data_IF_622009102936
#
_entry.id   IF_622009102936
#
_cell.length_a   1.000
_cell.length_b   1.000
_cell.length_c   1.000
_cell.angle_alpha   90.00
_cell.angle_beta   90.00
_cell.angle_gamma   90.00
#
_symmetry.space_group_name_H-M   'P 1'
#
loop_
_entity.id
_entity.type
_entity.pdbx_description
1 polymer ?
#
# COMPACT_ATOMS: atom_id res chain seq x y z
N UNK A 1 16.75 -16.80 9.27
CA UNK A 1 16.26 -15.43 9.73
C UNK A 1 15.25 -15.72 10.84
N UNK A 2 14.40 -14.86 11.80
CA UNK A 2 13.61 -15.54 12.26
C UNK A 2 11.77 -14.88 11.30
N UNK A 3 11.15 -15.92 10.84
CA UNK A 3 9.81 -15.16 10.77
C UNK A 3 9.14 -14.02 11.61
N UNK A 4 8.94 -13.04 10.82
CA UNK A 4 8.42 -12.34 11.69
C UNK A 4 6.88 -12.37 11.18
N UNK A 5 5.80 -12.76 12.71
CA UNK A 5 4.19 -12.39 12.79
C UNK A 5 3.88 -11.60 13.22
N UNK A 6 2.91 -10.95 11.93
CA UNK A 6 2.13 -9.39 12.57
C UNK A 6 0.97 -10.16 13.10
N UNK A 7 0.52 -9.46 14.10
CA UNK A 7 -0.69 -9.50 14.66
C UNK A 7 -1.74 -8.60 14.07
N UNK A 8 -2.96 -9.03 14.68
CA UNK A 8 -3.75 -7.96 14.46
C UNK A 8 -3.58 -6.40 14.40
N UNK A 9 -3.57 -6.82 15.77
CA UNK A 9 -2.87 -4.68 16.19
C UNK A 9 -1.92 -4.12 15.23
N UNK A 10 -1.38 -4.92 14.64
CA UNK A 10 -0.19 -4.28 13.88
C UNK A 10 -0.41 -3.67 12.69
N UNK A 11 -1.27 -4.85 12.18
CA UNK A 11 -2.11 -4.04 10.51
C UNK A 11 -3.02 -2.50 10.89
N UNK A 12 -3.98 -2.98 12.00
CA UNK A 12 -4.93 -2.18 12.92
C UNK A 12 -3.68 -0.67 12.94
N UNK A 13 -2.64 -0.66 13.38
CA UNK A 13 -1.72 0.73 14.23
C UNK A 13 -1.85 0.96 12.28
N UNK A 14 -1.25 0.21 11.09
CA UNK A 14 -0.75 1.00 9.87
C UNK A 14 -2.47 1.23 8.78
N UNK A 15 -3.13 0.62 9.57
CA UNK A 15 -4.48 0.85 8.81
C UNK A 15 -5.20 2.48 9.68
N UNK A 16 -4.98 2.45 10.71
CA UNK A 16 -5.04 4.47 11.61
C UNK A 16 -4.67 5.05 11.49
N UNK A 17 -2.83 4.52 10.73
CA UNK A 17 -2.14 5.69 10.48
C UNK A 17 -2.72 6.49 9.28
N UNK A 18 -2.90 5.30 8.04
CA UNK A 18 -3.07 5.78 7.18
C UNK A 18 -4.80 6.46 6.40
N UNK A 19 -5.81 5.78 7.62
CA UNK A 19 -6.81 6.03 7.79
C UNK A 19 -6.90 8.06 8.11
N UNK A 20 -5.83 8.30 9.12
CA UNK A 20 -5.75 9.99 9.69
C UNK A 20 -5.15 10.52 8.81
N UNK A 21 -4.53 10.27 7.56
CA UNK A 21 -3.70 11.02 6.43
C UNK A 21 -4.50 11.25 5.55
N UNK A 22 -5.28 10.07 4.89
CA UNK A 22 -6.06 9.98 3.89
C UNK A 22 -7.37 10.56 3.80
N UNK A 23 -8.48 10.50 4.91
CA UNK A 23 -9.31 10.94 5.03
C UNK A 23 -10.77 10.74 4.31
N UNK A 24 -10.41 9.55 3.30
CA UNK A 24 -11.29 8.56 2.44
C UNK A 24 -11.47 7.41 2.97
N UNK A 25 -12.52 6.41 2.36
CA UNK A 25 -12.76 5.42 2.67
C UNK A 25 -12.44 4.65 1.03
N UNK A 26 -11.64 3.82 1.19
CA UNK A 26 -11.15 3.44 -0.65
C UNK A 26 -11.99 2.43 -0.73
N UNK A 27 -12.45 1.84 -1.77
CA UNK A 27 -13.21 0.93 -2.55
C UNK A 27 -12.48 -0.26 -2.99
N UNK A 28 -11.78 0.81 -4.02
CA UNK A 28 -10.49 -0.03 -4.82
C UNK A 28 -9.46 -0.08 -4.36
N UNK A 29 -8.49 -1.38 -3.75
CA UNK A 29 -7.14 -1.26 -4.11
C UNK A 29 -6.46 -1.60 -5.39
N UNK A 30 -5.04 -0.77 -5.97
CA UNK A 30 -3.95 -1.21 -7.08
C UNK A 30 -2.86 -1.52 -6.83
N UNK A 31 -2.48 -2.81 -7.04
CA UNK A 31 -1.10 -2.82 -7.21
C UNK A 31 -0.03 -2.70 -8.29
N UNK A 32 0.52 -1.53 -8.52
CA UNK A 32 1.10 -1.04 -9.67
C UNK A 32 2.84 -2.36 -9.69
N UNK A 33 3.03 -2.93 -10.57
CA UNK A 33 3.87 -3.58 -11.04
C UNK A 33 4.88 -2.90 -11.84
N UNK A 34 6.34 -3.41 -12.02
CA UNK A 34 7.02 -2.87 -12.64
C UNK A 34 6.59 -2.26 -14.54
N UNK A 35 7.01 -0.67 -14.97
CA UNK A 35 6.53 -0.17 -16.05
C UNK A 35 4.91 -0.06 -15.62
N UNK A 36 4.31 0.06 -14.75
CA UNK A 36 2.71 0.34 -14.53
C UNK A 36 3.09 1.86 -13.95
N UNK A 37 4.08 2.60 -13.55
CA UNK A 37 4.17 3.67 -12.70
C UNK A 37 3.45 4.80 -13.26
N UNK A 38 3.05 5.26 -14.78
CA UNK A 38 2.04 6.20 -15.48
C UNK A 38 0.68 5.87 -14.83
N UNK A 39 0.06 4.85 -14.61
CA UNK A 39 -1.25 4.56 -13.77
C UNK A 39 -1.26 5.52 -12.92
N UNK A 40 -0.05 6.01 -11.64
CA UNK A 40 -0.49 6.99 -10.49
C UNK A 40 -0.73 8.50 -11.14
N UNK A 41 -0.30 8.75 -12.49
CA UNK A 41 -0.34 10.23 -12.63
C UNK A 41 -1.67 10.40 -12.83
N UNK A 42 -2.43 9.10 -13.38
CA UNK A 42 -3.96 9.65 -14.05
C UNK A 42 -5.01 9.67 -12.29
N UNK A 43 -4.22 9.48 -10.80
CA UNK A 43 -5.06 9.55 -10.15
C UNK A 43 -5.34 10.67 -9.82
N UNK A 44 -6.26 11.00 -9.41
CA UNK A 44 -7.19 12.41 -9.56
C UNK A 44 -6.80 12.70 -8.13
N UNK A 45 -7.02 14.15 -7.68
CA UNK A 45 -6.90 14.56 -5.94
C UNK A 45 -5.67 13.69 -4.99
N UNK A 46 -4.72 13.42 -5.65
CA UNK A 46 -3.70 12.58 -4.95
C UNK A 46 -3.48 12.51 -3.48
N UNK A 47 -3.26 11.73 -2.30
CA UNK A 47 -2.73 11.99 -1.30
C UNK A 47 -1.64 10.66 -1.80
N UNK A 48 -0.45 10.98 -1.52
CA UNK A 48 0.84 10.30 -1.64
C UNK A 48 1.58 9.94 0.09
N UNK A 49 1.34 8.97 0.25
CA UNK A 49 2.56 8.78 1.75
C UNK A 49 3.43 7.37 1.51
N UNK A 50 4.56 7.98 1.69
CA UNK A 50 5.43 7.33 1.33
C UNK A 50 5.82 5.65 2.56
N UNK A 51 6.47 4.76 1.99
CA UNK A 51 6.41 3.67 2.56
C UNK A 51 7.09 3.38 3.95
N UNK A 52 8.02 3.46 3.90
CA UNK A 52 8.72 4.28 5.07
C UNK A 52 8.65 4.97 6.18
N UNK A 53 7.32 5.59 6.03
CA UNK A 53 6.60 6.60 7.04
C UNK A 53 5.31 5.92 7.93
N UNK A 54 5.43 4.41 6.84
CA UNK A 54 3.69 4.00 7.26
C UNK A 54 4.35 2.59 8.17
N UNK A 55 3.52 2.38 9.29
CA UNK A 55 4.24 1.32 10.44
C UNK A 55 3.89 -0.27 9.95
N UNK A 56 4.84 -0.81 9.64
CA UNK A 56 5.05 -2.25 9.65
C UNK A 56 5.21 -2.38 7.75
N UNK A 57 5.05 -1.53 6.75
CA UNK A 57 5.06 -1.69 5.79
C UNK A 57 6.73 -2.43 5.25
N UNK A 58 6.95 -2.80 4.13
CA UNK A 58 7.96 -2.95 3.69
C UNK A 58 8.44 -1.81 2.77
N UNK A 59 9.89 -1.98 3.08
CA UNK A 59 10.44 -0.26 1.96
C UNK A 59 11.32 -1.33 0.50
N UNK A 60 10.75 -1.12 -0.50
CA UNK A 60 11.19 -2.16 -1.69
C UNK A 60 12.30 -1.47 -2.33
N UNK A 61 13.40 -1.60 -2.56
CA UNK A 61 14.53 -1.41 -3.21
C UNK A 61 14.71 -1.16 -5.16
N UNK A 62 13.75 -1.79 -5.09
CA UNK A 62 14.03 -2.25 -6.84
C UNK A 62 13.72 -0.94 -7.70
N UNK A 63 14.50 -1.02 -8.95
CA UNK A 63 14.55 0.22 -9.74
C UNK A 63 13.37 0.30 -10.31
N UNK A 64 12.68 1.56 -10.49
CA UNK A 64 10.93 1.72 -10.50
C UNK A 64 10.14 1.29 -9.36
N UNK A 65 10.18 1.03 -8.78
CA UNK A 65 9.04 0.81 -7.34
C UNK A 65 9.37 2.18 -6.87
N UNK A 66 8.47 2.79 -6.68
CA UNK A 66 8.72 4.53 -5.82
C UNK A 66 8.66 4.33 -4.62
N UNK A 67 8.00 3.52 -4.25
CA UNK A 67 7.78 3.00 -3.02
C UNK A 67 6.50 4.26 -2.08
N UNK A 68 5.48 3.99 -2.55
CA UNK A 68 4.76 4.94 -1.72
C UNK A 68 3.19 3.79 -1.98
N UNK A 69 2.29 4.83 -1.13
CA UNK A 69 0.74 4.57 -1.26
C UNK A 69 0.44 5.92 -1.28
N UNK A 70 -1.00 5.98 -2.14
CA UNK A 70 -1.91 7.21 -2.97
C UNK A 70 -2.82 6.79 -3.02
N UNK A 71 -3.60 7.39 -2.35
CA UNK A 71 -5.44 7.62 -2.25
C UNK A 71 -5.56 8.17 -3.30
N UNK A 72 -6.82 8.58 -3.81
CA UNK A 72 -7.31 9.53 -4.77
C UNK A 72 -8.59 8.80 -5.33
N UNK A 73 -8.97 9.61 -6.72
CA UNK A 73 -9.94 8.97 -7.61
C UNK A 73 -9.50 9.07 -8.90
N UNK A 74 -10.02 7.87 -9.41
CA UNK A 74 -9.93 6.89 -10.72
C UNK A 74 -11.16 7.09 -11.13
N UNK A 75 -11.85 7.29 -12.50
CA UNK A 75 -12.48 6.75 -12.99
C UNK A 75 -13.73 7.47 -11.87
N UNK A 76 -14.12 8.53 -11.67
CA UNK A 76 -14.81 8.55 -10.15
C UNK A 76 -15.29 7.86 -9.29
N UNK A 77 -14.22 6.47 -9.00
CA UNK A 77 -14.09 5.79 -7.72
C UNK A 77 -13.17 6.10 -6.73
N UNK A 78 -12.87 5.82 -5.38
CA UNK A 78 -12.32 6.19 -4.22
C UNK A 78 -11.13 5.08 -4.80
N UNK A 79 -9.70 5.37 -4.73
CA UNK A 79 -8.72 4.07 -4.80
C UNK A 79 -7.88 4.28 -3.91
N UNK A 80 -7.16 2.88 -3.65
CA UNK A 80 -5.88 2.88 -2.99
C UNK A 80 -4.63 2.04 -3.22
N UNK A 81 -3.70 3.21 -4.52
CA UNK A 81 -2.83 2.79 -4.94
C UNK A 81 -1.55 2.55 -4.42
N UNK A 82 -0.65 1.38 -4.11
CA UNK A 82 0.67 1.13 -4.00
C UNK A 82 1.17 1.15 -5.54
N UNK A 83 2.00 1.91 -5.36
CA UNK A 83 2.92 2.88 -6.71
C UNK A 83 4.34 1.92 -6.13
N UNK A 84 4.46 0.45 -6.61
CA UNK A 84 5.72 -0.39 -6.31
C UNK A 84 4.81 -1.45 -5.56
N UNK A 85 5.97 -2.71 -4.66
CA UNK A 85 5.80 -3.78 -4.33
C UNK A 85 7.07 -4.02 -3.41
N UNK A 86 6.98 -4.73 -2.46
CA UNK A 86 7.88 -5.32 -2.17
C UNK A 86 8.07 -6.74 -2.77
N UNK A 87 8.99 -7.54 -2.86
CA UNK A 87 9.09 -9.37 -3.49
C UNK A 87 10.17 -9.88 -3.07
N UNK A 88 9.20 -11.07 -2.60
CA UNK A 88 9.70 -12.16 -1.65
C UNK A 88 11.41 -12.32 -1.97
N UNK A 89 11.98 -12.16 -3.10
CA UNK A 89 13.93 -12.03 -3.63
C UNK A 89 14.40 -10.65 -2.96
N UNK A 90 13.60 -10.10 -2.35
CA UNK A 90 14.32 -8.77 -1.66
C UNK A 90 14.98 -9.34 -0.36
N UNK A 91 14.31 -10.72 0.22
CA UNK A 91 14.13 -11.43 1.57
C UNK A 91 13.35 -10.70 2.49
N UNK A 92 12.17 -10.31 1.89
CA UNK A 92 11.42 -10.31 2.71
C UNK A 92 10.26 -11.71 3.27
N UNK A 93 9.83 -11.80 4.19
CA UNK A 93 9.03 -12.94 4.32
C UNK A 93 7.60 -12.55 3.58
N UNK A 94 6.66 -13.64 3.30
CA UNK A 94 5.73 -13.98 2.62
C UNK A 94 4.32 -12.66 3.55
N UNK A 95 4.41 -12.99 4.72
CA UNK A 95 3.91 -11.74 5.87
C UNK A 95 4.38 -10.91 5.57
N UNK A 96 5.57 -10.08 5.58
CA UNK A 96 5.69 -8.89 4.77
C UNK A 96 5.09 -8.53 3.64
N UNK A 97 5.51 -8.92 2.58
CA UNK A 97 5.11 -9.22 1.18
C UNK A 97 3.41 -8.84 0.90
N UNK A 98 2.57 -9.50 2.12
CA UNK A 98 1.36 -9.21 1.99
C UNK A 98 0.45 -7.75 3.11
N UNK A 99 1.61 -7.76 4.06
CA UNK A 99 1.29 -6.92 4.95
C UNK A 99 0.46 -5.82 4.28
N UNK A 100 1.20 -4.91 2.87
CA UNK A 100 -0.30 -4.07 2.64
C UNK A 100 -1.41 -4.62 2.07
N UNK A 101 -2.00 -5.33 2.14
CA UNK A 101 -2.93 -6.43 1.60
C UNK A 101 -3.86 -6.30 2.44
N UNK A 102 -3.47 -6.88 3.67
CA UNK A 102 -4.33 -6.77 5.09
C UNK A 102 -4.44 -5.43 5.48
N UNK A 103 -3.47 -4.61 5.53
CA UNK A 103 -4.03 -3.11 5.79
C UNK A 103 -4.69 -2.66 4.94
N UNK A 104 -4.94 -2.66 3.39
CA UNK A 104 -5.83 -2.68 2.36
C UNK A 104 -7.62 -2.78 2.99
N UNK A 105 -7.28 -3.92 3.34
CA UNK A 105 -8.86 -4.92 3.86
C UNK A 105 -9.54 -3.81 4.75
N UNK A 106 -8.68 -3.61 5.97
CA UNK A 106 -8.55 -2.74 7.11
C UNK A 106 -9.31 -1.20 6.72
N UNK A 107 -8.61 -0.82 5.86
CA UNK A 107 -8.81 0.71 5.13
C UNK A 107 -10.41 0.50 4.17
N UNK A 108 -11.13 -0.87 4.12
CA UNK A 108 -12.10 -1.32 3.79
C UNK A 108 -12.09 -1.04 2.10
N UNK A 109 -11.23 -1.22 1.37
CA UNK A 109 -11.05 -2.08 0.61
C UNK A 109 -11.69 -3.61 -0.18
N UNK A 110 -12.55 -3.20 -1.31
CA UNK A 110 -13.31 -4.27 -1.51
C UNK A 110 -13.02 -5.70 -2.65
N UNK A 111 -12.20 -4.78 -3.36
CA UNK A 111 -11.62 -5.48 -4.89
C UNK A 111 -10.59 -4.41 -4.99
N UNK A 112 -9.38 -5.57 -5.23
CA UNK A 112 -8.17 -5.40 -5.59
C UNK A 112 -7.56 -6.25 -6.65
#
# INVERSE_FOLDING_TARGET
>A
MAETFFTLTDYQVAAAFLKERIGSEPLIGLILGSGLNPLAEEIENPIAIPYDEVPGFPVTTVEGHIGRIISGQMSGSPILVMQGRAHYYEGYSIQQVVFPVKVMQLMGVKVL
#
